data_IF_160236263025
#
_entry.id   IF_160236263025
#
_cell.length_a   1.000
_cell.length_b   1.000
_cell.length_c   1.000
_cell.angle_alpha   90.00
_cell.angle_beta   90.00
_cell.angle_gamma   90.00
#
_symmetry.space_group_name_H-M   'P 1'
#
loop_
_entity.id
_entity.type
_entity.pdbx_description
1 polymer ?
#
# COMPACT_ATOMS: atom_id res chain seq x y z
N UNK A 1 -15.78 22.72 -7.86
CA UNK A 1 -14.73 22.28 -7.52
C UNK A 1 -14.68 20.73 -6.56
N UNK A 2 -15.41 19.18 -7.02
CA UNK A 2 -15.35 18.14 -7.01
C UNK A 2 -14.82 17.65 -6.02
N UNK A 3 -15.43 17.43 -4.55
CA UNK A 3 -13.95 17.63 -3.16
C UNK A 3 -14.18 15.80 -3.67
N UNK A 4 -13.10 15.65 -3.53
CA UNK A 4 -12.91 14.28 -3.71
C UNK A 4 -13.02 13.55 -2.62
N UNK A 5 -13.72 12.59 -2.46
CA UNK A 5 -14.54 12.06 -1.40
C UNK A 5 -13.38 10.47 -1.17
N UNK A 6 -12.65 11.58 0.13
CA UNK A 6 -11.61 10.76 0.70
C UNK A 6 -12.18 9.00 0.87
N UNK A 7 -11.78 8.60 0.90
CA UNK A 7 -12.08 6.91 1.33
C UNK A 7 -11.13 6.95 2.84
N UNK A 8 -12.18 6.43 3.89
CA UNK A 8 -11.59 6.34 5.15
C UNK A 8 -10.97 4.60 4.81
N UNK A 9 -9.89 4.68 4.74
CA UNK A 9 -8.76 3.74 4.98
C UNK A 9 -8.34 3.12 6.48
N UNK A 10 -9.46 2.03 6.73
CA UNK A 10 -8.98 1.36 7.83
C UNK A 10 -7.44 0.68 7.41
N UNK A 11 -6.80 0.95 8.22
CA UNK A 11 -5.29 0.09 8.25
C UNK A 11 -5.02 -0.95 8.18
N UNK A 12 -6.36 -1.94 8.79
CA UNK A 12 -6.77 -3.36 9.07
C UNK A 12 -6.94 -3.81 7.43
N UNK A 13 -7.53 -2.83 6.76
CA UNK A 13 -7.95 -3.21 5.18
C UNK A 13 -6.81 -3.01 3.89
N UNK A 14 -5.89 -1.95 4.32
CA UNK A 14 -5.02 -1.52 3.63
C UNK A 14 -4.54 -2.31 2.14
N UNK A 15 -4.16 -3.32 2.47
CA UNK A 15 -3.61 -4.35 1.94
C UNK A 15 -4.79 -4.94 0.63
N UNK A 16 -6.01 -4.62 0.67
CA UNK A 16 -7.17 -5.10 -0.04
C UNK A 16 -7.71 -3.75 -0.84
N UNK A 17 -7.14 -2.36 -0.37
CA UNK A 17 -7.15 -1.42 -1.36
C UNK A 17 -6.55 -1.11 -2.09
N UNK A 18 -6.99 -0.26 -3.20
CA UNK A 18 -5.83 0.38 -3.96
C UNK A 18 -4.66 1.31 -3.02
N UNK A 19 -3.59 1.49 -3.20
CA UNK A 19 -2.59 1.75 -3.01
C UNK A 19 -1.59 2.85 -3.72
N UNK A 20 -2.23 3.56 -4.90
CA UNK A 20 -2.05 4.21 -5.91
C UNK A 20 -2.20 6.08 -4.90
N UNK A 21 -1.36 6.84 -4.99
CA UNK A 21 -1.71 8.15 -5.07
C UNK A 21 -0.55 8.14 -3.26
N UNK A 22 -0.38 6.78 -2.16
CA UNK A 22 -0.01 6.67 -1.19
C UNK A 22 1.54 6.88 -1.21
N UNK A 23 2.14 7.54 0.16
CA UNK A 23 3.39 7.62 0.23
C UNK A 23 3.83 5.67 1.27
N UNK A 24 5.16 5.28 0.52
CA UNK A 24 5.47 4.20 0.69
C UNK A 24 6.90 4.11 1.27
N UNK A 25 7.60 3.12 1.90
CA UNK A 25 8.38 3.14 2.44
C UNK A 25 8.59 1.57 2.13
N UNK A 26 10.62 1.09 1.57
CA UNK A 26 10.31 -0.55 1.15
C UNK A 26 11.15 -1.02 1.94
N UNK A 27 12.00 -2.00 2.27
CA UNK A 27 12.85 -3.01 2.73
C UNK A 27 13.26 -4.65 1.74
N UNK A 28 14.09 -4.32 1.45
CA UNK A 28 14.24 -5.84 0.39
C UNK A 28 14.39 -7.08 1.43
N UNK A 29 13.99 -8.05 0.69
CA UNK A 29 13.92 -8.94 1.99
C UNK A 29 15.46 -9.62 1.95
N UNK A 30 15.87 -9.86 0.66
CA UNK A 30 17.27 -10.51 0.15
C UNK A 30 18.47 -9.49 1.09
N UNK A 31 18.27 -8.19 1.72
CA UNK A 31 18.91 -7.98 2.90
C UNK A 31 18.34 -7.55 3.92
N UNK A 32 17.95 -8.18 4.94
CA UNK A 32 16.91 -8.05 6.04
C UNK A 32 17.44 -6.98 7.00
N UNK A 33 18.76 -7.01 7.11
CA UNK A 33 18.85 -6.11 8.36
C UNK A 33 19.02 -4.47 8.03
N UNK A 34 18.99 -4.39 6.54
CA UNK A 34 18.34 -2.98 5.78
C UNK A 34 17.54 -2.40 6.48
N UNK A 35 17.83 -0.98 7.09
CA UNK A 35 16.22 -0.41 7.07
C UNK A 35 15.39 0.22 6.32
N UNK A 36 14.25 0.43 6.08
CA UNK A 36 13.13 0.98 5.12
C UNK A 36 13.62 2.32 5.10
N UNK A 37 13.89 2.29 3.81
CA UNK A 37 14.36 3.13 2.32
C UNK A 37 12.40 4.14 2.07
N UNK A 38 12.46 5.23 2.03
CA UNK A 38 11.25 5.87 1.24
C UNK A 38 11.46 5.64 -0.20
N UNK A 39 10.52 5.48 -0.68
CA UNK A 39 10.71 4.54 -2.05
C UNK A 39 9.35 5.48 -2.97
N UNK A 40 8.83 7.04 -2.08
CA UNK A 40 7.51 7.77 -3.03
C UNK A 40 6.48 7.37 -2.78
N UNK A 41 6.09 7.81 -3.98
CA UNK A 41 4.51 7.94 -4.10
C UNK A 41 3.97 6.82 -4.71
N UNK A 42 3.37 5.64 -4.26
CA UNK A 42 2.78 4.59 -5.47
C UNK A 42 2.08 5.00 -6.97
N UNK A 43 2.76 4.87 -8.07
CA UNK A 43 1.70 5.83 -9.33
C UNK A 43 1.45 4.33 -9.98
N UNK A 44 1.51 2.88 -9.96
CA UNK A 44 1.28 2.15 -10.59
C UNK A 44 1.10 0.88 -9.50
N UNK A 45 0.04 -0.04 -9.65
CA UNK A 45 0.04 -1.38 -9.02
C UNK A 45 -0.80 -2.33 -9.94
N UNK A 46 0.52 -3.02 -10.31
CA UNK A 46 0.12 -4.18 -11.14
C UNK A 46 -0.07 -5.55 -10.60
N UNK A 47 -0.25 -6.53 -11.01
CA UNK A 47 -0.17 -7.72 -9.89
C UNK A 47 0.94 -8.44 -9.74
N UNK A 48 2.38 -8.41 -10.07
CA UNK A 48 3.12 -8.53 -8.81
C UNK A 48 4.00 -7.53 -9.05
N UNK A 49 4.17 -6.18 -9.68
CA UNK A 49 4.84 -4.88 -9.43
C UNK A 49 4.18 -3.95 -8.64
N UNK A 50 4.57 -2.92 -7.68
CA UNK A 50 4.29 -1.60 -7.33
C UNK A 50 5.24 -0.97 -8.78
N UNK A 51 5.21 0.36 -8.69
CA UNK A 51 5.96 1.16 -9.18
C UNK A 51 5.40 2.61 -8.50
N UNK A 52 6.37 3.17 -8.20
CA UNK A 52 6.82 4.43 -7.22
C UNK A 52 7.55 5.43 -8.22
N UNK A 53 7.19 6.56 -7.71
CA UNK A 53 7.67 7.97 -7.87
C UNK A 53 8.59 8.32 -7.18
N UNK A 54 9.38 9.10 -7.07
CA UNK A 54 10.49 9.78 -6.37
C UNK A 54 11.34 10.88 -6.76
N UNK A 55 10.99 12.24 -6.55
CA UNK A 55 11.98 12.89 -7.47
C UNK A 55 11.55 12.81 -8.97
N UNK A 56 10.94 12.78 -9.23
CA UNK A 56 10.44 12.54 -10.87
C UNK A 56 11.27 10.96 -11.60
N UNK A 57 11.87 10.03 -10.53
CA UNK A 57 12.03 8.88 -10.82
C UNK A 57 11.92 7.87 -10.92
N UNK A 58 11.35 7.15 -11.68
CA UNK A 58 10.30 5.95 -11.52
C UNK A 58 10.87 5.05 -11.04
N UNK A 59 10.31 3.87 -10.10
CA UNK A 59 11.04 2.96 -10.00
C UNK A 59 9.98 1.54 -9.66
N UNK A 60 10.26 0.34 -10.28
CA UNK A 60 9.96 -1.14 -10.08
C UNK A 60 9.68 -2.09 -8.76
N UNK A 61 9.26 -1.93 -8.50
CA UNK A 61 9.56 -3.41 -7.19
C UNK A 61 8.54 -4.43 -7.21
N UNK A 62 9.52 -5.52 -7.17
CA UNK A 62 8.44 -7.03 -7.73
C UNK A 62 7.70 -7.50 -6.08
N UNK A 63 6.38 -6.86 -5.65
CA UNK A 63 6.42 -7.37 -4.33
C UNK A 63 6.64 -8.61 -3.57
N UNK A 64 6.80 -9.96 -3.89
CA UNK A 64 7.29 -10.67 -3.43
C UNK A 64 8.91 -10.82 -2.57
N UNK A 65 9.29 -9.87 -3.32
CA UNK A 65 11.07 -9.28 -3.01
C UNK A 65 10.70 -8.34 -1.61
N UNK A 66 9.87 -7.88 -1.34
CA UNK A 66 9.89 -6.48 -0.42
C UNK A 66 8.72 -6.70 0.76
N UNK A 67 8.98 -6.20 1.84
CA UNK A 67 8.52 -5.57 2.60
C UNK A 67 8.24 -4.37 2.55
N UNK A 68 6.73 -3.99 2.78
CA UNK A 68 6.02 -2.49 2.54
C UNK A 68 5.78 -1.83 3.83
N UNK A 69 5.98 -0.33 3.94
CA UNK A 69 5.26 0.53 4.77
C UNK A 69 4.87 1.52 4.34
N UNK A 70 3.58 1.86 4.20
CA UNK A 70 2.39 2.10 3.65
C UNK A 70 2.45 3.55 4.62
N UNK A 71 1.85 5.10 4.55
CA UNK A 71 1.68 5.82 5.25
C UNK A 71 0.45 6.68 4.59
N UNK A 72 -0.60 6.42 6.05
CA UNK A 72 -2.29 6.60 6.04
C UNK A 72 -2.08 7.72 6.18
N UNK A 73 -2.36 8.82 4.96
CA UNK A 73 -2.76 10.09 4.92
C UNK A 73 -4.08 10.72 6.08
N UNK A 74 -4.01 11.46 7.06
CA UNK A 74 -4.63 11.95 7.90
C UNK A 74 -6.01 12.20 7.28
N UNK A 75 -7.36 12.29 7.90
CA UNK A 75 -8.21 12.58 7.63
C UNK A 75 -8.69 14.15 8.61
N UNK A 76 -8.60 13.74 9.07
CA UNK A 76 -8.24 15.44 10.61
C UNK A 76 -6.93 15.55 11.07
N UNK A 77 -6.89 17.01 11.10
CA UNK A 77 -5.96 17.48 11.77
C UNK A 77 -5.39 16.77 13.22
N UNK A 78 -6.02 16.14 14.35
CA UNK A 78 -6.44 15.92 15.39
C UNK A 78 -5.50 14.22 15.16
N UNK A 79 -5.85 13.77 14.16
CA UNK A 79 -5.49 12.33 13.95
C UNK A 79 -3.64 11.69 13.76
N UNK A 80 -3.58 10.72 14.56
CA UNK A 80 -2.19 10.22 14.38
C UNK A 80 -1.84 10.12 12.99
N UNK A 81 -0.50 9.96 12.99
CA UNK A 81 -0.12 9.38 11.08
C UNK A 81 0.19 7.98 11.68
N UNK A 82 -0.21 7.27 10.63
CA UNK A 82 -0.19 5.71 10.90
C UNK A 82 0.25 5.11 9.97
N UNK A 83 1.51 4.15 10.14
CA UNK A 83 2.32 3.49 9.37
C UNK A 83 1.77 2.04 9.54
N UNK A 84 1.44 1.60 8.64
CA UNK A 84 1.10 0.21 8.34
C UNK A 84 2.82 -0.62 7.68
N UNK A 85 2.95 -1.59 8.49
CA UNK A 85 3.65 -2.48 7.50
C UNK A 85 3.48 -3.61 7.33
N UNK A 86 3.75 -4.19 6.29
CA UNK A 86 3.21 -5.79 5.53
C UNK A 86 3.80 -5.99 4.49
N UNK A 87 4.12 -7.56 4.64
CA UNK A 87 4.87 -8.54 4.00
C UNK A 87 3.94 -8.05 2.41
N UNK A 88 5.21 -8.23 0.90
CA UNK A 88 4.35 -7.21 -0.52
C UNK A 88 3.65 -8.84 -1.07
N UNK A 89 3.92 -10.14 -0.34
CA UNK A 89 3.16 -11.35 -0.56
C UNK A 89 1.41 -10.96 -0.68
N UNK A 90 1.42 -10.45 0.67
CA UNK A 90 0.10 -10.46 0.67
C UNK A 90 -0.75 -9.02 -0.12
N UNK A 91 0.29 -8.31 -1.14
CA UNK A 91 -0.46 -7.47 -2.13
C UNK A 91 -0.47 -8.48 -3.43
N UNK A 92 0.42 -9.28 -3.43
CA UNK A 92 0.61 -9.64 -4.67
C UNK A 92 -1.21 -10.03 -5.59
N UNK A 93 -1.39 -9.79 -6.43
CA UNK A 93 -2.98 -9.71 -7.31
C UNK A 93 -3.34 -8.39 -7.35
N UNK A 94 -3.71 -8.01 -8.68
CA UNK A 94 -4.54 -7.03 -9.02
C UNK A 94 -5.11 -6.43 -8.08
N UNK A 95 -5.61 -4.75 -7.79
CA UNK A 95 -6.26 -4.40 -6.86
C UNK A 95 -7.87 -4.26 -6.85
N UNK A 96 -8.42 -4.99 -8.11
CA UNK A 96 -9.64 -5.42 -8.21
C UNK A 96 -9.94 -6.57 -7.23
N UNK A 97 -9.41 -7.30 -7.53
CA UNK A 97 -9.35 -8.64 -7.37
C UNK A 97 -9.17 -9.21 -5.64
N UNK A 98 -7.99 -8.03 -5.02
CA UNK A 98 -7.62 -7.94 -3.66
C UNK A 98 -9.20 -7.41 -3.23
N UNK A 99 -9.87 -6.76 -3.52
CA UNK A 99 -10.69 -6.27 -3.26
C UNK A 99 -11.99 -6.98 -3.07
N UNK A 100 -12.09 -7.79 -3.81
CA UNK A 100 -13.32 -8.92 -3.53
C UNK A 100 -12.93 -10.16 -2.95
N UNK A 101 -11.40 -10.26 -2.58
CA UNK A 101 -11.11 -11.34 -1.54
C UNK A 101 -11.63 -10.91 -0.31
N UNK A 102 -11.54 -9.40 0.03
CA UNK A 102 -12.25 -8.69 1.33
C UNK A 102 -13.51 -9.28 1.60
N UNK A 103 -14.41 -9.14 0.71
CA UNK A 103 -15.82 -9.11 0.49
C UNK A 103 -16.16 -10.41 1.08
N UNK A 104 -15.78 -11.27 0.37
CA UNK A 104 -15.60 -12.86 0.68
C UNK A 104 -15.44 -13.40 1.67
N UNK A 105 -14.11 -12.72 2.59
CA UNK A 105 -13.83 -12.95 4.19
C UNK A 105 -15.16 -12.31 5.49
N UNK A 106 -15.59 -11.12 4.71
CA UNK A 106 -16.15 -10.30 5.74
C UNK A 106 -17.92 -11.39 5.86
N UNK A 107 -18.46 -11.77 3.93
CA UNK A 107 -19.54 -13.17 3.93
C UNK A 107 -19.03 -14.20 4.81
N UNK A 108 -18.14 -14.72 5.25
CA UNK A 108 -17.73 -15.90 6.32
C UNK A 108 -17.21 -15.99 7.96
N UNK A 109 -17.60 -14.21 7.62
CA UNK A 109 -17.84 -14.09 9.41
C UNK A 109 -19.07 -14.09 10.12
N UNK A 110 -20.23 -13.91 9.44
CA UNK A 110 -21.12 -14.27 9.91
C UNK A 110 -21.81 -15.75 9.86
#
# INVERSE_FOLDING_TARGET
>A
MKKNKKMKINPKYLIYHDLIGLQAHAKSKEKPNKEFRQIGTIIDDTENMIVTEIKNQEKKYVKKNYVFRILIPKENKDEKNYMVEFDGIKIVGRPENRLRSLKKKRRFKK
#
